data_IF_621696679674
#
_entry.id   IF_621696679674
#
_cell.length_a   1.000
_cell.length_b   1.000
_cell.length_c   1.000
_cell.angle_alpha   90.00
_cell.angle_beta   90.00
_cell.angle_gamma   90.00
#
_symmetry.space_group_name_H-M   'P 1'
#
loop_
_entity.id
_entity.type
_entity.pdbx_description
1 polymer ?
#
# COMPACT_ATOMS: atom_id res chain seq x y z
N UNK A 1 -16.15 -11.48 -15.52
CA UNK A 1 -16.00 -10.16 -16.31
C UNK A 1 -14.80 -10.06 -17.93
N UNK A 2 -14.51 -9.33 -18.37
CA UNK A 2 -14.32 -8.95 -19.78
C UNK A 2 -12.92 -8.55 -19.32
N UNK A 3 -11.65 -9.00 -20.08
CA UNK A 3 -10.36 -8.74 -19.98
C UNK A 3 -9.89 -8.31 -20.92
N UNK A 4 -9.44 -6.88 -20.76
CA UNK A 4 -8.53 -5.80 -21.65
C UNK A 4 -7.32 -6.44 -22.12
N UNK A 5 -6.95 -6.81 -23.39
CA UNK A 5 -5.64 -6.36 -23.56
C UNK A 5 -4.71 -5.60 -24.00
N UNK A 6 -3.59 -4.83 -23.05
CA UNK A 6 -2.92 -3.75 -23.38
C UNK A 6 -1.39 -3.74 -23.59
N UNK A 7 -0.67 -3.11 -24.62
CA UNK A 7 0.61 -3.40 -24.41
C UNK A 7 1.18 -2.55 -23.62
N UNK A 8 1.99 -2.17 -22.77
CA UNK A 8 2.94 -1.58 -21.97
C UNK A 8 4.40 -1.81 -22.69
N UNK A 9 4.79 -0.07 -22.90
CA UNK A 9 6.66 0.10 -22.72
C UNK A 9 7.32 -0.20 -21.32
N UNK A 10 8.45 -1.02 -21.15
CA UNK A 10 9.22 -0.97 -20.24
C UNK A 10 10.61 -1.49 -20.46
N UNK A 11 11.14 -0.75 -19.04
CA UNK A 11 12.41 -0.97 -19.60
C UNK A 11 13.09 -2.52 -19.37
N UNK A 12 13.98 -3.25 -20.11
CA UNK A 12 14.68 -4.39 -20.32
C UNK A 12 14.73 -4.90 -19.30
N UNK A 13 16.03 -4.65 -18.49
CA UNK A 13 16.18 -4.91 -16.94
C UNK A 13 14.82 -5.71 -15.86
N UNK A 14 14.03 -4.08 -15.86
CA UNK A 14 12.58 -4.22 -15.54
C UNK A 14 11.81 -5.45 -15.72
N UNK A 15 11.59 -5.69 -16.99
CA UNK A 15 11.03 -6.60 -17.48
C UNK A 15 11.59 -8.18 -17.24
N UNK A 16 13.04 -8.64 -17.43
CA UNK A 16 13.55 -9.42 -17.02
C UNK A 16 13.30 -9.87 -15.71
N UNK A 17 13.53 -8.68 -14.54
CA UNK A 17 13.27 -9.30 -13.13
C UNK A 17 11.37 -9.74 -13.03
N UNK A 18 11.16 -9.41 -13.48
CA UNK A 18 9.08 -9.32 -13.56
C UNK A 18 9.17 -10.74 -14.34
N UNK A 19 9.74 -11.07 -15.48
CA UNK A 19 9.71 -12.47 -15.52
C UNK A 19 10.21 -13.47 -14.97
N UNK A 20 11.25 -13.09 -14.32
CA UNK A 20 11.85 -14.31 -13.40
C UNK A 20 11.10 -14.51 -12.20
N UNK A 21 10.71 -13.47 -11.08
CA UNK A 21 9.62 -13.83 -10.32
C UNK A 21 8.49 -14.11 -10.94
N UNK A 22 7.56 -14.00 -11.95
CA UNK A 22 6.33 -14.56 -12.04
C UNK A 22 6.93 -15.93 -12.69
N UNK A 23 7.92 -16.27 -13.24
CA UNK A 23 8.41 -17.86 -13.15
C UNK A 23 8.06 -18.83 -11.55
N UNK A 24 9.17 -17.75 -10.91
CA UNK A 24 9.19 -18.57 -9.59
C UNK A 24 7.92 -18.43 -8.53
N UNK A 25 7.08 -18.11 -8.94
CA UNK A 25 5.95 -17.32 -8.01
C UNK A 25 5.13 -18.67 -9.05
N UNK A 26 5.21 -19.73 -10.14
CA UNK A 26 4.48 -20.10 -11.01
C UNK A 26 3.24 -19.33 -11.92
N UNK A 27 3.07 -17.81 -11.84
CA UNK A 27 2.17 -17.37 -12.16
C UNK A 27 2.44 -16.83 -13.78
N UNK A 28 1.39 -16.07 -13.98
CA UNK A 28 1.88 -15.48 -16.14
C UNK A 28 1.97 -14.35 -15.84
N UNK A 29 2.79 -13.68 -16.06
CA UNK A 29 3.55 -12.34 -16.55
C UNK A 29 2.12 -11.25 -15.85
N UNK A 30 1.17 -11.70 -17.07
CA UNK A 30 0.17 -10.47 -17.06
C UNK A 30 -0.57 -10.65 -15.39
N UNK A 31 -0.66 -11.93 -14.98
CA UNK A 31 -1.21 -11.74 -13.54
C UNK A 31 -0.94 -11.95 -12.74
N UNK A 32 0.89 -11.33 -12.47
CA UNK A 32 1.55 -10.80 -11.52
C UNK A 32 1.71 -9.15 -11.62
N UNK A 33 1.13 -8.77 -13.09
CA UNK A 33 0.70 -7.29 -13.38
C UNK A 33 -0.38 -6.88 -12.37
N UNK A 34 -1.30 -8.19 -12.76
CA UNK A 34 -2.35 -7.43 -12.37
C UNK A 34 -2.87 -7.41 -10.39
N UNK A 35 -1.55 -8.32 -10.01
CA UNK A 35 -1.33 -8.55 -8.72
C UNK A 35 -0.84 -6.74 -7.85
N UNK A 36 0.35 -6.63 -9.02
CA UNK A 36 1.31 -5.38 -8.57
C UNK A 36 0.50 -3.96 -8.43
N UNK A 37 -0.59 -3.69 -9.96
CA UNK A 37 -1.39 -2.52 -9.95
C UNK A 37 -2.69 -3.03 -8.63
N UNK A 38 -3.34 -4.05 -8.53
CA UNK A 38 -4.33 -3.95 -7.90
C UNK A 38 -3.45 -3.96 -6.16
N UNK A 39 -2.20 -4.36 -5.87
CA UNK A 39 -1.99 -3.90 -4.82
C UNK A 39 -1.49 -2.34 -4.24
N UNK A 40 -0.86 -1.38 -5.85
CA UNK A 40 -0.78 0.08 -5.66
C UNK A 40 -2.02 0.85 -5.38
N UNK A 41 -2.93 0.15 -6.47
CA UNK A 41 -4.47 0.51 -6.11
C UNK A 41 -4.79 0.95 -4.80
N UNK A 42 -4.44 -0.24 -4.16
CA UNK A 42 -4.86 -0.26 -2.94
C UNK A 42 -3.97 0.48 -1.43
N UNK A 43 -2.96 0.86 -1.88
CA UNK A 43 -2.13 1.38 -1.00
C UNK A 43 -2.14 2.97 -1.51
N UNK A 44 -2.44 3.36 -2.20
CA UNK A 44 -3.06 4.59 -2.92
C UNK A 44 -4.44 5.15 -2.18
N UNK A 45 -5.61 4.26 -2.36
CA UNK A 45 -6.51 4.53 -1.35
C UNK A 45 -6.44 4.32 0.23
N UNK A 46 -5.81 3.74 0.26
CA UNK A 46 -5.24 3.57 2.22
C UNK A 46 -5.02 4.99 2.48
N UNK A 47 -4.11 5.43 1.72
CA UNK A 47 -3.79 7.28 2.34
C UNK A 47 -4.59 8.06 1.60
N UNK A 48 -5.34 8.17 0.91
CA UNK A 48 -6.40 8.81 0.26
C UNK A 48 -7.03 8.44 1.86
N UNK A 49 -7.61 7.98 2.29
CA UNK A 49 -8.59 7.30 3.16
C UNK A 49 -7.83 7.88 4.91
N UNK A 50 -6.67 7.81 4.95
CA UNK A 50 -6.10 8.67 6.07
C UNK A 50 -6.07 10.00 5.82
N UNK A 51 -5.76 10.48 4.62
CA UNK A 51 -5.45 11.57 4.49
C UNK A 51 -7.46 12.27 4.74
N UNK A 52 -8.19 11.91 4.44
CA UNK A 52 -9.49 12.09 4.29
C UNK A 52 -9.77 12.23 6.06
N UNK A 53 -9.66 10.90 6.44
CA UNK A 53 -9.62 11.14 8.42
C UNK A 53 -8.93 12.42 9.04
N UNK A 54 -7.51 12.52 8.99
CA UNK A 54 -6.82 13.22 9.33
C UNK A 54 -7.57 15.04 8.57
N UNK A 55 -7.63 15.22 7.68
CA UNK A 55 -8.54 16.02 7.32
C UNK A 55 -10.48 16.57 8.25
N UNK A 56 -10.76 15.49 8.60
CA UNK A 56 -11.96 15.62 9.77
C UNK A 56 -11.62 15.85 10.83
N UNK A 57 -10.24 15.44 11.58
CA UNK A 57 -9.63 15.97 12.64
C UNK A 57 -8.56 16.54 12.69
N UNK A 58 -8.88 18.05 11.84
CA UNK A 58 -7.47 19.27 12.20
C UNK A 58 -6.97 19.26 13.39
N UNK A 59 -5.75 19.33 13.89
CA UNK A 59 -4.81 18.95 14.74
C UNK A 59 -5.33 20.45 16.17
N UNK A 60 -6.29 21.48 15.49
CA UNK A 60 -6.75 21.98 16.64
C UNK A 60 -7.76 21.42 17.62
N UNK A 61 -6.99 20.27 17.74
CA UNK A 61 -7.68 19.47 19.02
C UNK A 61 -7.26 20.02 20.52
N UNK A 62 -8.10 20.01 21.45
CA UNK A 62 -7.69 20.12 22.90
C UNK A 62 -6.40 20.33 23.49
N UNK A 63 -5.52 20.37 24.10
CA UNK A 63 -4.48 19.88 24.77
C UNK A 63 -4.39 18.30 25.43
N UNK A 64 -5.66 18.34 25.69
CA UNK A 64 -6.39 16.55 26.37
C UNK A 64 -5.98 16.01 25.57
N UNK A 65 -6.46 15.63 23.94
CA UNK A 65 -6.72 14.94 22.48
C UNK A 65 -5.27 14.54 22.34
N UNK A 66 -4.41 15.84 22.13
CA UNK A 66 -3.51 15.47 21.73
C UNK A 66 -2.49 14.91 23.30
N UNK A 67 -2.39 14.56 23.54
CA UNK A 67 -1.72 13.80 25.42
C UNK A 67 -2.03 12.25 25.09
N UNK A 68 -3.48 12.35 24.65
CA UNK A 68 -4.36 10.68 24.63
C UNK A 68 -3.75 10.01 23.43
N UNK A 69 -3.72 11.03 22.50
CA UNK A 69 -2.76 10.37 20.79
C UNK A 69 -1.64 10.45 20.74
N UNK A 70 -0.95 11.23 21.62
CA UNK A 70 1.01 10.36 22.24
C UNK A 70 0.91 9.22 22.23
N UNK A 71 0.22 8.65 23.91
CA UNK A 71 -0.14 7.56 24.60
C UNK A 71 -0.50 6.13 23.70
N UNK A 72 -1.32 6.90 22.59
CA UNK A 72 -2.29 5.79 22.18
C UNK A 72 -0.62 5.29 20.87
N UNK A 73 -0.34 6.37 20.65
CA UNK A 73 0.66 6.44 19.28
C UNK A 73 1.80 5.54 19.81
N UNK A 74 2.06 5.54 21.41
CA UNK A 74 3.40 4.95 21.69
C UNK A 74 3.02 3.42 22.03
N UNK A 75 1.99 3.65 22.57
CA UNK A 75 1.39 2.01 23.22
C UNK A 75 1.24 1.00 21.62
N UNK A 76 0.66 1.59 20.31
CA UNK A 76 0.88 0.80 19.20
C UNK A 76 2.10 0.39 18.76
N UNK A 77 2.88 1.12 18.69
CA UNK A 77 4.81 1.47 18.09
C UNK A 77 5.43 -0.40 18.75
N UNK A 78 4.81 0.01 20.22
CA UNK A 78 5.21 -1.03 20.74
C UNK A 78 4.64 -2.78 20.47
N UNK A 79 3.42 -2.54 20.36
CA UNK A 79 2.58 -3.88 20.15
C UNK A 79 3.22 -4.30 18.25
N UNK A 80 3.41 -3.47 17.41
CA UNK A 80 3.74 -3.58 16.30
C UNK A 80 5.25 -3.91 15.94
N UNK A 81 6.18 -3.81 17.18
CA UNK A 81 7.53 -3.98 17.36
C UNK A 81 7.75 -5.49 17.56
N UNK A 82 6.70 -5.82 18.34
CA UNK A 82 6.63 -7.73 18.19
C UNK A 82 6.08 -8.79 17.33
N UNK A 83 6.05 -7.95 16.07
CA UNK A 83 5.29 -9.19 15.06
C UNK A 83 6.14 -8.90 13.97
N UNK A 84 7.53 -8.79 14.09
CA UNK A 84 8.05 -8.75 12.73
C UNK A 84 9.07 -9.66 13.17
#
# INVERSE_FOLDING_TARGET
MATVKTAISIQEPLFKEVDALAREMRVSRSQLFVLAVQEYLRQIRNQELLNKINQAYPEETDHQEKALADRKKSYHLRMVEGEW
#
